data_IF_544072604074
#
_entry.id   IF_544072604074
#
_cell.length_a   1.000
_cell.length_b   1.000
_cell.length_c   1.000
_cell.angle_alpha   90.00
_cell.angle_beta   90.00
_cell.angle_gamma   90.00
#
_symmetry.space_group_name_H-M   'P 1'
#
loop_
_entity.id
_entity.type
_entity.pdbx_description
1 polymer ?
#
# COMPACT_ATOMS: atom_id res chain seq x y z
N UNK A 1 3.36 -11.81 19.36
CA UNK A 1 3.62 -10.63 18.59
C UNK A 1 2.67 -10.66 17.23
N UNK A 2 1.88 -9.95 17.11
CA UNK A 2 1.65 -9.90 15.21
C UNK A 2 2.58 -9.13 14.49
N UNK A 3 3.43 -10.73 13.47
CA UNK A 3 3.73 -9.65 13.13
C UNK A 3 3.60 -8.75 12.24
N UNK A 4 3.69 -7.12 11.99
CA UNK A 4 2.98 -6.38 10.96
C UNK A 4 2.75 -6.51 9.64
N UNK A 5 1.60 -6.50 9.48
CA UNK A 5 1.49 -7.32 8.36
C UNK A 5 2.24 -6.66 6.82
N UNK A 6 2.74 -5.50 7.33
CA UNK A 6 3.70 -4.71 6.55
C UNK A 6 4.86 -5.64 6.20
N UNK A 7 4.81 -6.39 6.74
CA UNK A 7 6.27 -7.30 7.10
C UNK A 7 6.45 -8.52 5.88
N UNK A 8 4.84 -8.95 6.09
CA UNK A 8 4.85 -10.01 5.35
C UNK A 8 3.77 -9.92 4.01
N UNK A 9 3.48 -8.73 3.77
CA UNK A 9 3.40 -8.09 2.56
C UNK A 9 4.93 -7.51 1.78
N UNK A 10 6.08 -7.31 2.98
CA UNK A 10 7.11 -7.23 1.61
C UNK A 10 7.64 -8.39 1.38
N UNK A 11 7.88 -9.67 2.40
CA UNK A 11 8.29 -10.99 1.90
C UNK A 11 7.19 -11.43 0.77
N UNK A 12 6.22 -11.44 0.68
CA UNK A 12 4.93 -12.03 -0.24
C UNK A 12 5.08 -11.07 -1.54
N UNK A 13 6.33 -9.73 -1.85
CA UNK A 13 6.93 -9.37 -3.09
C UNK A 13 7.98 -10.20 -4.35
N UNK A 14 8.46 -11.41 -3.32
CA UNK A 14 9.47 -12.56 -3.64
C UNK A 14 9.11 -14.11 -3.54
N UNK A 15 7.47 -14.19 -2.88
CA UNK A 15 6.61 -15.49 -2.40
C UNK A 15 6.36 -15.83 -3.69
N UNK A 16 6.95 -17.07 -4.71
CA UNK A 16 6.62 -17.72 -5.57
C UNK A 16 4.73 -18.15 -5.20
N UNK A 17 4.43 -18.28 -4.36
CA UNK A 17 3.33 -18.83 -4.03
C UNK A 17 2.11 -17.33 -4.65
N UNK A 18 2.35 -16.34 -4.42
CA UNK A 18 1.82 -15.29 -5.39
C UNK A 18 1.51 -15.39 -6.68
N UNK A 19 0.56 -15.14 -7.27
CA UNK A 19 0.62 -15.36 -8.41
C UNK A 19 1.67 -13.34 -9.18
N UNK A 20 2.12 -14.14 -10.36
CA UNK A 20 3.47 -12.98 -10.91
C UNK A 20 2.79 -11.22 -11.00
N UNK A 21 1.39 -11.44 -11.31
CA UNK A 21 1.22 -9.82 -11.10
C UNK A 21 0.74 -9.17 -10.36
N UNK A 22 0.53 -10.01 -8.91
CA UNK A 22 -0.02 -9.67 -7.25
C UNK A 22 1.54 -9.54 -6.84
N UNK A 23 2.65 -10.15 -7.34
CA UNK A 23 3.80 -10.01 -6.64
C UNK A 23 4.71 -8.68 -7.15
N UNK A 24 4.10 -8.13 -8.78
CA UNK A 24 4.32 -6.63 -9.23
C UNK A 24 3.70 -5.47 -8.78
N UNK A 25 2.95 -6.08 -8.07
CA UNK A 25 1.87 -4.87 -7.48
C UNK A 25 1.87 -5.06 -6.13
N UNK A 26 2.73 -5.97 -5.51
CA UNK A 26 2.99 -5.68 -3.71
C UNK A 26 4.67 -5.00 -4.33
N UNK A 27 5.82 -5.03 -4.92
CA UNK A 27 6.88 -4.72 -5.10
C UNK A 27 6.54 -3.14 -5.50
N UNK A 28 5.34 -2.46 -6.36
CA UNK A 28 5.25 -1.42 -6.89
C UNK A 28 4.49 -0.57 -5.39
N UNK A 29 3.78 -0.88 -4.92
CA UNK A 29 3.25 -0.81 -3.21
C UNK A 29 4.59 -0.63 -2.37
N UNK A 30 5.53 -1.67 -2.46
CA UNK A 30 6.46 -1.02 -1.19
C UNK A 30 7.47 -0.10 -1.73
N UNK A 31 8.02 0.26 -2.98
CA UNK A 31 8.58 1.71 -3.45
C UNK A 31 7.96 2.28 -3.15
N UNK A 32 6.29 2.97 -3.16
CA UNK A 32 5.58 4.41 -3.25
C UNK A 32 5.31 4.26 -1.90
N UNK A 33 5.74 3.22 -0.66
CA UNK A 33 5.34 3.48 0.34
C UNK A 33 6.51 3.75 1.21
N UNK A 34 7.47 3.45 0.26
CA UNK A 34 8.94 4.01 1.21
C UNK A 34 9.19 5.39 0.73
N UNK A 35 8.82 6.12 -0.56
CA UNK A 35 8.94 7.17 -1.03
C UNK A 35 7.81 8.16 0.18
N UNK A 36 6.69 7.96 0.15
CA UNK A 36 5.43 8.29 0.73
C UNK A 36 6.06 8.71 2.39
N UNK A 37 6.71 7.23 3.41
CA UNK A 37 7.32 7.61 4.03
C UNK A 37 8.22 8.41 4.34
N UNK A 38 9.16 8.82 3.21
CA UNK A 38 10.03 9.78 3.29
C UNK A 38 9.80 10.87 3.20
N UNK A 39 8.83 11.50 2.34
CA UNK A 39 7.65 12.97 2.09
C UNK A 39 7.08 13.07 3.71
N UNK A 40 6.52 12.19 4.11
CA UNK A 40 5.62 12.35 5.45
C UNK A 40 6.80 12.66 6.37
N UNK A 41 8.22 11.57 7.09
CA UNK A 41 8.81 12.51 7.52
C UNK A 41 9.73 13.76 7.38
N UNK A 42 9.62 14.17 6.40
CA UNK A 42 9.87 15.46 5.98
C UNK A 42 9.39 16.53 6.31
N UNK A 43 7.51 16.67 5.86
CA UNK A 43 6.54 17.26 5.64
C UNK A 43 5.99 17.50 7.26
N UNK A 44 6.27 16.34 7.85
CA UNK A 44 5.54 16.28 9.60
C UNK A 44 6.70 17.53 10.29
N UNK A 45 7.71 17.65 9.72
CA UNK A 45 8.47 18.60 10.61
C UNK A 45 8.41 19.68 10.43
N UNK A 46 7.65 20.39 9.54
CA UNK A 46 7.13 21.65 8.95
C UNK A 46 5.54 22.06 8.84
N UNK A 47 4.92 21.45 9.08
CA UNK A 47 3.58 21.44 9.57
C UNK A 47 2.89 21.17 10.37
N UNK A 48 2.52 22.06 11.55
CA UNK A 48 2.35 21.69 12.89
C UNK A 48 0.56 21.91 12.91
N UNK A 49 -0.63 22.52 11.85
CA UNK A 49 -1.78 22.41 12.13
C UNK A 49 -2.34 22.26 10.47
N UNK A 50 -1.48 22.25 8.99
CA UNK A 50 -2.71 22.19 8.17
C UNK A 50 -3.62 21.08 8.21
N UNK A 51 -4.78 21.19 8.54
CA UNK A 51 -6.17 20.37 7.82
C UNK A 51 -6.25 19.47 6.72
N UNK A 52 -5.12 19.88 5.14
CA UNK A 52 -5.54 19.42 4.02
C UNK A 52 -4.17 18.20 4.24
N UNK A 53 -3.08 18.83 4.98
CA UNK A 53 -2.52 17.40 5.23
C UNK A 53 -3.05 16.07 6.17
N UNK A 54 -3.39 16.59 6.85
CA UNK A 54 -4.12 15.72 8.02
C UNK A 54 -5.41 14.38 7.12
N UNK A 55 -6.32 15.15 6.25
CA UNK A 55 -7.11 14.87 5.64
C UNK A 55 -6.44 13.31 4.38
N UNK A 56 -5.94 13.71 3.69
CA UNK A 56 -4.72 13.54 3.08
C UNK A 56 -4.11 11.88 3.77
N UNK A 57 -3.57 12.12 4.71
CA UNK A 57 -2.98 10.97 5.79
C UNK A 57 -4.02 9.73 5.94
N UNK A 58 -5.42 10.93 6.91
CA UNK A 58 -6.07 9.80 6.70
C UNK A 58 -6.85 9.25 5.29
N UNK A 59 -7.17 9.63 4.60
CA UNK A 59 -7.05 8.41 3.40
C UNK A 59 -6.17 7.25 3.21
N UNK A 60 -5.07 8.00 3.17
CA UNK A 60 -3.73 7.08 3.14
C UNK A 60 -4.08 6.00 4.33
N UNK A 61 -4.54 6.32 5.56
CA UNK A 61 -4.45 4.87 6.78
C UNK A 61 -5.69 4.19 6.30
N UNK A 62 -6.33 4.72 5.72
CA UNK A 62 -8.02 3.87 5.32
C UNK A 62 -7.72 3.11 3.96
N UNK A 63 -6.87 3.12 3.21
CA UNK A 63 -6.67 2.40 1.87
C UNK A 63 -5.54 1.03 2.78
N UNK A 64 -4.70 1.27 3.60
CA UNK A 64 -3.86 0.70 4.49
C UNK A 64 -4.88 -0.71 4.88
N UNK A 65 -5.96 0.24 5.43
CA UNK A 65 -6.62 -1.04 6.52
C UNK A 65 -7.39 -2.06 5.20
N UNK A 66 -7.95 -1.29 4.31
CA UNK A 66 -8.30 -2.03 3.32
C UNK A 66 -7.47 -3.03 2.58
N UNK A 67 -6.75 -2.76 2.70
CA UNK A 67 -5.35 -3.63 1.68
C UNK A 67 -5.04 -4.69 2.72
N UNK A 68 -4.92 -4.64 4.07
CA UNK A 68 -4.31 -5.28 5.70
C UNK A 68 -5.75 -6.35 5.36
N UNK A 69 -6.95 -5.39 5.36
CA UNK A 69 -8.32 -6.82 5.40
C UNK A 69 -8.09 -7.76 4.15
N UNK A 70 -7.87 -7.37 2.90
CA UNK A 70 -7.85 -7.84 1.43
C UNK A 70 -6.71 -8.84 1.76
N UNK A 71 -5.55 -8.55 2.52
CA UNK A 71 -4.72 -9.47 2.63
C UNK A 71 -4.84 -10.67 3.77
N UNK A 72 -5.01 -10.36 4.57
CA UNK A 72 -5.28 -11.60 5.54
C UNK A 72 -6.74 -12.71 4.72
N UNK A 73 -7.37 -12.20 4.12
CA UNK A 73 -8.21 -12.98 3.34
C UNK A 73 -7.90 -13.73 2.24
N UNK A 74 -6.86 -13.00 1.31
CA UNK A 74 -6.35 -14.00 0.54
C UNK A 74 -5.45 -14.89 0.75
N UNK A 75 -4.36 -14.58 2.09
CA UNK A 75 -3.45 -15.57 2.29
C UNK A 75 -4.79 -16.73 3.18
N UNK A 76 -6.05 -16.25 3.98
CA UNK A 76 -6.56 -17.74 4.42
C UNK A 76 -6.96 -18.52 3.14
N UNK A 77 -7.39 -17.74 2.02
CA UNK A 77 -7.96 -18.72 1.44
C UNK A 77 -8.10 -18.11 0.07
N UNK A 78 -6.64 -18.52 -0.96
CA UNK A 78 -6.37 -17.50 -1.81
C UNK A 78 -7.15 -18.20 -3.32
N UNK A 79 -7.82 -19.02 -3.52
CA UNK A 79 -8.47 -19.21 -4.57
C UNK A 79 -9.77 -19.29 -4.17
N UNK A 80 -10.78 -18.31 -3.34
CA UNK A 80 -11.91 -18.69 -2.69
C UNK A 80 -12.16 -17.30 -3.32
N UNK A 81 -13.63 -17.14 -4.30
CA UNK A 81 -13.86 -16.27 -4.88
C UNK A 81 -13.09 -14.90 -5.02
N UNK A 82 -13.71 -13.96 -4.60
CA UNK A 82 -13.16 -12.38 -5.68
C UNK A 82 -12.09 -12.38 -4.63
N UNK A 83 -11.55 -12.85 -3.95
CA UNK A 83 -9.98 -12.84 -2.64
C UNK A 83 -8.97 -12.00 -3.57
N UNK A 84 -8.50 -12.83 -5.01
CA UNK A 84 -7.36 -12.13 -5.43
C UNK A 84 -7.50 -11.02 -5.93
N UNK A 85 -9.07 -10.72 -6.51
CA UNK A 85 -9.20 -9.61 -6.86
C UNK A 85 -9.15 -8.25 -6.05
N UNK A 86 -10.14 -8.22 -4.96
CA UNK A 86 -10.53 -7.54 -3.84
C UNK A 86 -8.59 -7.11 -3.27
N UNK A 87 -7.73 -7.91 -3.60
CA UNK A 87 -6.27 -7.80 -2.55
C UNK A 87 -6.00 -6.62 -3.94
N UNK A 88 -5.74 -7.43 -5.48
CA UNK A 88 -5.47 -6.22 -6.75
C UNK A 88 -5.94 -4.74 -6.65
N UNK A 89 -7.40 -4.96 -6.35
CA UNK A 89 -8.32 -3.63 -5.58
C UNK A 89 -7.75 -2.99 -5.01
N UNK A 90 -7.65 -3.09 -3.27
CA UNK A 90 -6.79 -2.87 -2.54
C UNK A 90 -5.09 -2.04 -2.77
N UNK A 91 -4.87 -2.85 -3.82
CA UNK A 91 -3.15 -2.57 -3.43
C UNK A 91 -3.65 -1.06 -4.66
N UNK A 92 -4.33 -1.62 -5.75
CA UNK A 92 -4.35 -0.31 -6.53
C UNK A 92 -4.73 1.18 -5.68
N UNK A 93 -5.44 0.93 -5.10
CA UNK A 93 -6.16 2.32 -4.33
C UNK A 93 -5.39 2.67 -3.60
N UNK A 94 -4.46 1.97 -2.69
CA UNK A 94 -3.68 2.33 -1.75
C UNK A 94 -2.15 2.55 -3.22
N UNK A 95 -2.14 2.14 -3.60
CA UNK A 95 -0.86 2.91 -5.00
C UNK A 95 -1.57 4.31 -5.07
N UNK A 96 -2.51 4.42 -5.97
CA UNK A 96 -2.92 6.13 -6.16
C UNK A 96 -2.97 6.97 -5.00
N UNK A 97 -3.37 6.62 -4.26
CA UNK A 97 -3.87 7.49 -2.80
C UNK A 97 -2.23 7.86 -3.19
N UNK A 98 -1.54 7.32 -2.47
CA UNK A 98 0.01 7.33 -1.56
C UNK A 98 1.02 8.14 -2.99
N UNK A 99 0.48 7.72 -4.22
CA UNK A 99 1.16 9.14 -5.45
C UNK A 99 0.66 10.21 -5.45
N UNK A 100 -0.32 10.48 -5.30
CA UNK A 100 -1.17 11.76 -4.84
C UNK A 100 -0.33 12.70 -3.80
N UNK A 101 0.06 12.15 -3.50
CA UNK A 101 -0.02 12.42 -1.51
C UNK A 101 1.57 13.42 -2.06
N UNK A 102 2.67 12.66 -2.52
CA UNK A 102 3.82 13.85 -2.81
C UNK A 102 3.50 14.33 -3.86
N UNK A 103 3.69 15.82 -4.32
CA UNK A 103 2.68 16.10 -5.73
C UNK A 103 3.94 15.74 -6.50
N UNK A 104 3.22 15.10 -7.84
CA UNK A 104 3.73 14.82 -8.99
C UNK A 104 5.31 13.95 -8.88
N UNK A 105 4.62 12.78 -8.63
CA UNK A 105 5.51 11.37 -9.04
C UNK A 105 4.29 10.36 -9.73
N UNK A 106 5.27 10.15 -10.80
CA UNK A 106 4.80 9.64 -12.07
C UNK A 106 5.97 7.70 -12.01
N UNK A 107 4.53 6.53 -11.92
CA UNK A 107 5.94 5.70 -11.84
C UNK A 107 7.21 5.59 -13.05
N UNK A 108 7.87 5.23 -13.28
CA UNK A 108 8.44 5.60 -13.72
C UNK A 108 8.17 3.58 -14.84
N UNK A 109 7.40 3.49 -16.20
CA UNK A 109 7.16 2.59 -16.36
C UNK A 109 8.21 2.12 -17.06
N UNK A 110 8.41 0.61 -17.20
CA UNK A 110 8.71 -0.49 -17.57
C UNK A 110 9.03 -0.61 -19.40
#
# INVERSE_FOLDING_TARGET
>A
MKQLLLDALIQAMDDPRYPPHVRTLLRTWVEVSFRFNEWYLAEVRHRDDEEPFYSMLGESLKTIKALDLAAERYLAHPEEGNNEESLLAALKESIRVRVMLPGDWTPKGS
#
